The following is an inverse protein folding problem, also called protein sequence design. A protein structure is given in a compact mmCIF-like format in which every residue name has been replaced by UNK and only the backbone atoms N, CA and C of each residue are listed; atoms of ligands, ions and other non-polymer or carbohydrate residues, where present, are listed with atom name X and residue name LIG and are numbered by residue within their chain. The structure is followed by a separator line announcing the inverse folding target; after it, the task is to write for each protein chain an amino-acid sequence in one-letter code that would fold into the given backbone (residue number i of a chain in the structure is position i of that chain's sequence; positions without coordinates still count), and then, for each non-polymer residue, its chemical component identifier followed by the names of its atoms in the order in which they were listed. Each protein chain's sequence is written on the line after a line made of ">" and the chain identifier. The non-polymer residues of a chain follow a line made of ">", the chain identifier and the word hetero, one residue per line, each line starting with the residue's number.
data_IF_009808830220
#
_entry.id   IF_009808830220
#
_cell.length_a   1.000
_cell.length_b   1.000
_cell.length_c   1.000
_cell.angle_alpha   90.00
_cell.angle_beta   90.00
_cell.angle_gamma   90.00
#
_symmetry.space_group_name_H-M   'P 1'
#
loop_
_entity.id
_entity.type
_entity.pdbx_description
1 polymer ?
#
# COMPACT_ATOMS: atom_id res chain seq x y z
N UNK A 1 -46.23 -29.68 -5.74
CA UNK A 1 -45.99 -29.02 -4.12
C UNK A 1 -44.76 -29.68 -3.76
N UNK A 2 -43.52 -28.74 -3.51
CA UNK A 2 -42.26 -29.73 -2.96
C UNK A 2 -42.73 -30.10 -1.61
N UNK A 3 -41.80 -31.11 -0.96
CA UNK A 3 -42.14 -31.71 0.41
C UNK A 3 -41.08 -30.65 1.21
N UNK A 4 -41.76 -30.69 2.56
CA UNK A 4 -41.15 -30.06 3.60
C UNK A 4 -39.81 -30.15 3.66
N UNK A 5 -38.95 -31.36 3.33
CA UNK A 5 -37.84 -31.59 3.16
C UNK A 5 -36.91 -30.51 2.37
N UNK A 6 -37.53 -30.73 1.07
CA UNK A 6 -37.28 -29.95 -0.39
C UNK A 6 -37.04 -28.17 0.15
N UNK A 7 -37.97 -27.82 1.01
CA UNK A 7 -37.82 -26.79 2.02
C UNK A 7 -37.40 -26.61 2.72
N UNK A 8 -36.74 -27.11 3.44
CA UNK A 8 -35.67 -26.89 4.63
C UNK A 8 -34.11 -27.43 3.68
N UNK A 9 -33.91 -27.94 2.62
CA UNK A 9 -33.05 -27.85 1.72
C UNK A 9 -32.43 -26.35 1.34
N UNK A 10 -33.66 -26.35 0.55
CA UNK A 10 -33.69 -25.01 -0.09
C UNK A 10 -33.59 -23.60 1.07
N UNK A 11 -33.80 -23.62 1.62
CA UNK A 11 -33.55 -22.82 2.89
C UNK A 11 -31.90 -22.81 3.70
N UNK A 12 -31.44 -23.91 3.64
CA UNK A 12 -29.76 -24.37 4.22
C UNK A 12 -29.12 -23.72 3.43
N UNK A 13 -29.30 -24.06 1.97
CA UNK A 13 -28.61 -23.92 0.45
C UNK A 13 -28.18 -22.43 0.74
N UNK A 14 -29.62 -21.71 0.45
CA UNK A 14 -29.49 -20.16 0.55
C UNK A 14 -28.77 -18.98 1.78
N UNK A 15 -28.52 -19.72 3.28
CA UNK A 15 -28.15 -19.38 4.53
C UNK A 15 -26.88 -19.55 3.96
N UNK A 16 -26.35 -20.87 3.67
CA UNK A 16 -24.91 -20.98 3.09
C UNK A 16 -24.46 -20.59 2.29
N UNK A 17 -25.39 -19.98 1.42
CA UNK A 17 -25.21 -18.99 -0.07
C UNK A 17 -24.86 -17.57 0.61
N UNK A 18 -25.22 -16.87 1.61
CA UNK A 18 -25.59 -15.25 2.43
C UNK A 18 -24.20 -15.81 3.05
N UNK A 19 -24.45 -16.80 3.87
CA UNK A 19 -22.92 -16.50 5.01
C UNK A 19 -21.49 -16.43 4.19
N UNK A 20 -21.55 -17.85 2.79
CA UNK A 20 -20.30 -17.49 2.13
C UNK A 20 -20.34 -16.19 1.48
N UNK A 21 -21.40 -15.60 0.71
CA UNK A 21 -21.12 -14.14 0.36
C UNK A 21 -20.80 -13.31 1.12
N UNK A 22 -21.39 -12.97 2.84
CA UNK A 22 -21.05 -12.25 3.45
C UNK A 22 -19.56 -12.24 4.19
N UNK A 23 -19.47 -13.55 3.82
CA UNK A 23 -17.47 -13.56 4.42
C UNK A 23 -17.11 -12.85 3.45
N UNK A 24 -16.95 -13.15 2.06
CA UNK A 24 -15.90 -12.85 1.01
C UNK A 24 -16.33 -10.89 0.84
N UNK A 25 -17.17 -10.41 1.35
CA UNK A 25 -17.89 -8.95 1.29
C UNK A 25 -17.00 -8.50 2.88
N UNK A 26 -16.75 -9.18 3.79
CA UNK A 26 -15.78 -8.11 4.54
C UNK A 26 -14.64 -8.79 4.52
N UNK A 27 -13.74 -9.30 3.98
CA UNK A 27 -12.22 -9.79 3.98
C UNK A 27 -11.62 -9.27 2.73
N UNK A 28 -12.21 -8.05 1.99
CA UNK A 28 -11.09 -7.42 1.09
C UNK A 28 -11.85 -6.02 1.41
N UNK A 29 -10.37 -4.72 1.34
CA UNK A 29 -9.94 -3.84 0.92
C UNK A 29 -8.77 -3.44 1.42
N UNK A 30 -7.65 -4.35 1.80
CA UNK A 30 -6.47 -3.69 1.75
C UNK A 30 -6.03 -2.71 0.64
N UNK A 31 -5.35 -1.56 0.95
CA UNK A 31 -4.94 -1.22 -0.28
C UNK A 31 -3.26 -2.03 -0.44
N UNK A 32 -3.43 -2.58 -1.65
CA UNK A 32 -2.22 -3.72 -2.34
C UNK A 32 -1.30 -2.66 -2.60
N UNK A 33 -0.03 -2.53 -1.66
CA UNK A 33 1.17 -2.11 -2.24
C UNK A 33 1.87 -2.48 -3.19
N UNK A 34 2.64 -1.82 -4.34
CA UNK A 34 3.47 -2.02 -5.54
C UNK A 34 3.89 -2.96 -4.93
N UNK A 35 5.15 -3.50 -5.65
CA UNK A 35 6.33 -4.85 -5.20
C UNK A 35 7.28 -4.11 -4.55
N UNK A 36 7.94 -4.73 -3.76
CA UNK A 36 8.98 -3.91 -3.40
C UNK A 36 10.03 -3.68 -4.48
N UNK A 37 10.86 -2.26 -4.53
CA UNK A 37 12.14 -1.77 -4.75
C UNK A 37 13.14 -0.93 -3.97
N UNK A 38 14.10 -0.97 -4.59
CA UNK A 38 15.16 -0.76 -3.87
C UNK A 38 15.40 0.78 -4.82
N UNK A 39 16.09 1.79 -3.93
CA UNK A 39 16.62 3.43 -4.77
C UNK A 39 17.77 3.00 -5.98
N UNK A 40 17.63 3.53 -7.00
CA UNK A 40 18.33 3.53 -7.84
C UNK A 40 19.60 4.56 -7.35
N UNK A 41 19.45 5.44 -6.87
CA UNK A 41 20.15 6.36 -5.73
C UNK A 41 20.00 6.88 -4.62
N UNK A 42 20.53 6.96 -3.66
CA UNK A 42 20.67 7.44 -2.11
C UNK A 42 21.51 8.31 -1.87
N UNK A 43 21.73 8.80 -0.77
CA UNK A 43 22.81 9.95 -0.31
C UNK A 43 22.19 11.13 0.91
N UNK A 44 23.18 12.07 1.28
CA UNK A 44 22.93 12.96 2.04
C UNK A 44 23.07 14.35 1.33
N UNK A 45 21.62 15.07 1.65
CA UNK A 45 22.31 16.30 1.18
C UNK A 45 22.13 17.41 2.42
N UNK A 46 23.24 18.43 2.37
CA UNK A 46 23.89 19.41 3.30
C UNK A 46 22.97 20.05 3.27
N UNK A 47 22.30 20.79 4.34
CA UNK A 47 21.19 21.78 4.14
C UNK A 47 21.54 23.08 5.25
N UNK A 48 22.90 22.90 5.83
CA UNK A 48 22.95 23.72 7.02
C UNK A 48 24.37 22.95 7.62
N UNK A 49 25.43 23.57 8.42
CA UNK A 49 26.54 23.54 8.69
C UNK A 49 26.46 22.45 9.91
N UNK A 50 24.90 22.16 10.30
CA UNK A 50 24.96 20.75 11.26
C UNK A 50 24.03 19.69 10.79
N UNK A 51 23.47 20.01 10.09
CA UNK A 51 22.14 19.22 9.43
C UNK A 51 22.67 18.50 8.09
N UNK A 52 22.36 17.00 7.86
CA UNK A 52 22.78 16.74 6.72
C UNK A 52 20.79 15.90 6.37
N UNK A 53 20.26 15.61 5.45
CA UNK A 53 19.37 14.94 4.93
C UNK A 53 19.54 13.94 4.65
N UNK A 54 18.92 12.83 4.75
CA UNK A 54 19.18 11.50 4.39
C UNK A 54 18.23 11.60 2.88
N UNK A 55 18.01 10.71 1.40
CA UNK A 55 17.40 10.93 0.46
C UNK A 55 17.49 9.61 0.06
N UNK A 56 16.65 9.17 -0.95
CA UNK A 56 15.94 8.07 -1.96
C UNK A 56 15.71 8.34 -3.42
N UNK A 57 15.94 8.50 -3.96
CA UNK A 57 15.18 8.33 -5.36
C UNK A 57 15.04 7.21 -5.79
N UNK A 58 13.62 6.49 -6.12
CA UNK A 58 13.00 5.26 -6.56
C UNK A 58 12.07 5.39 -7.46
N UNK A 59 11.95 4.37 -8.25
CA UNK A 59 10.87 4.46 -9.35
C UNK A 59 11.54 4.46 -11.01
N UNK A 60 10.73 5.47 -11.95
CA UNK A 60 11.02 5.51 -12.86
C UNK A 60 12.13 7.26 -12.72
N UNK A 61 13.40 7.26 -12.94
CA UNK A 61 14.10 8.40 -13.02
C UNK A 61 12.91 9.67 -14.52
N UNK A 62 12.31 8.95 -15.17
CA UNK A 62 11.40 10.11 -16.03
C UNK A 62 10.24 10.10 -15.66
N UNK A 63 10.04 9.79 -14.83
CA UNK A 63 8.13 9.89 -14.34
C UNK A 63 7.92 11.09 -13.83
N UNK A 64 6.59 10.91 -13.37
CA UNK A 64 6.14 12.16 -12.58
C UNK A 64 7.12 12.11 -11.24
N UNK A 65 7.32 13.31 -10.97
CA UNK A 65 8.07 13.16 -9.57
C UNK A 65 6.95 13.44 -8.26
N UNK A 66 7.12 13.10 -7.26
CA UNK A 66 6.26 12.93 -6.47
C UNK A 66 7.39 12.88 -4.80
N UNK A 67 7.58 13.74 -4.07
CA UNK A 67 7.64 13.57 -2.71
C UNK A 67 7.37 13.35 -1.62
N UNK A 68 7.51 12.18 -1.10
CA UNK A 68 7.00 11.89 0.47
C UNK A 68 7.68 12.48 1.70
N UNK A 69 6.70 12.27 2.37
CA UNK A 69 6.72 13.68 3.73
C UNK A 69 6.29 12.46 4.90
N UNK A 70 7.23 11.86 5.72
CA UNK A 70 6.96 10.81 6.49
C UNK A 70 5.81 11.06 7.91
N UNK A 71 5.52 10.87 8.36
CA UNK A 71 4.71 11.03 9.49
C UNK A 71 5.38 11.18 10.97
N UNK A 72 4.81 11.65 11.92
CA UNK A 72 5.41 12.30 13.06
C UNK A 72 6.71 13.15 12.78
N UNK A 73 6.86 14.14 14.00
CA UNK A 73 8.46 14.39 14.00
C UNK A 73 9.28 13.76 14.48
N UNK A 74 10.63 13.86 13.97
CA UNK A 74 11.71 12.85 14.05
C UNK A 74 11.51 11.20 13.56
N UNK A 75 10.44 10.65 12.70
CA UNK A 75 9.98 9.41 12.28
C UNK A 75 11.21 9.46 10.92
N UNK A 76 11.08 8.90 9.97
CA UNK A 76 12.03 7.75 9.36
C UNK A 76 11.32 7.50 7.77
N UNK A 77 11.52 7.66 6.54
CA UNK A 77 11.41 6.91 5.50
C UNK A 77 11.11 5.50 5.99
N UNK A 78 10.68 4.90 5.78
CA UNK A 78 11.00 3.33 5.60
C UNK A 78 10.43 2.69 4.19
N UNK A 79 11.03 1.59 3.81
CA UNK A 79 11.30 0.71 2.68
C UNK A 79 9.55 0.01 2.48
N UNK A 80 8.35 0.36 3.03
CA UNK A 80 7.47 0.43 2.61
C UNK A 80 7.04 1.20 1.76
N UNK A 81 7.28 3.07 2.32
CA UNK A 81 7.04 3.91 1.49
C UNK A 81 7.22 4.19 0.07
N UNK A 82 7.97 3.66 -0.41
CA UNK A 82 8.42 3.31 -1.83
C UNK A 82 7.29 2.95 -2.80
N UNK A 83 6.52 1.90 -2.18
CA UNK A 83 5.41 0.81 -2.40
C UNK A 83 3.87 1.58 -2.94
N UNK A 84 3.78 2.77 -2.15
CA UNK A 84 2.37 3.77 -2.33
C UNK A 84 2.47 4.02 -3.82
N UNK A 85 3.21 4.35 -4.62
CA UNK A 85 3.38 4.90 -5.99
C UNK A 85 3.79 3.97 -6.83
N UNK A 86 3.40 3.85 -8.31
CA UNK A 86 3.67 2.68 -9.05
C UNK A 86 4.97 3.22 -9.69
N UNK A 87 6.05 2.10 -9.60
CA UNK A 87 7.47 2.79 -10.02
C UNK A 87 7.70 2.42 -11.57
N UNK A 88 6.86 2.50 -11.75
CA UNK A 88 6.67 2.42 -13.35
C UNK A 88 6.82 3.80 -14.10
N UNK A 89 5.49 4.71 -13.56
CA UNK A 89 4.84 5.80 -13.86
C UNK A 89 5.87 7.17 -12.94
N UNK A 90 6.20 6.61 -11.41
CA UNK A 90 6.93 7.89 -10.81
C UNK A 90 8.16 7.97 -10.68
N UNK A 91 8.73 9.23 -10.34
CA UNK A 91 9.86 9.34 -10.14
C UNK A 91 9.91 9.73 -8.45
N UNK A 92 10.04 8.57 -7.36
CA UNK A 92 9.49 8.64 -5.97
C UNK A 92 10.95 9.70 -5.24
N UNK A 93 10.82 10.79 -4.55
CA UNK A 93 11.58 11.10 -3.83
C UNK A 93 11.30 10.78 -2.15
N UNK A 94 11.98 9.89 -1.46
CA UNK A 94 11.82 10.13 0.15
C UNK A 94 13.13 10.71 0.81
N UNK A 95 12.97 11.58 1.61
CA UNK A 95 13.42 11.99 2.42
C UNK A 95 13.51 12.06 4.11
N UNK A 96 14.39 11.78 5.43
CA UNK A 96 14.31 12.32 6.44
C UNK A 96 14.19 13.43 6.61
N UNK A 97 13.50 13.88 7.73
CA UNK A 97 12.95 15.13 8.20
C UNK A 97 14.46 15.79 8.87
N UNK A 98 14.81 16.80 9.41
CA UNK A 98 15.68 17.15 10.29
C UNK A 98 15.40 16.47 12.15
#
# INVERSE_FOLDING_TARGET
>A
MKSKTELLSLTIFLVSMWVTVCSNVYCQEGIELWPSIEPFESGYLEVSNIHKLYYELCGNPKGKPVFVLHGGPGGECTPGMRRFFNPEKFLIVLHDQR
#
